data_IF_694416426976
#
_entry.id   IF_694416426976
#
_cell.length_a   1.000
_cell.length_b   1.000
_cell.length_c   1.000
_cell.angle_alpha   90.00
_cell.angle_beta   90.00
_cell.angle_gamma   90.00
#
_symmetry.space_group_name_H-M   'P 1'
#
loop_
_entity.id
_entity.type
_entity.pdbx_description
1 polymer ?
#
# COMPACT_ATOMS: atom_id res chain seq x y z
N UNK A 1 1.36 2.08 -21.91
CA UNK A 1 1.57 1.58 -20.65
C UNK A 1 -0.15 1.44 -20.19
N UNK A 2 -0.93 0.51 -20.19
CA UNK A 2 -1.97 0.09 -19.80
C UNK A 2 -2.95 -1.23 -20.40
N UNK A 3 -1.91 -1.57 -21.01
CA UNK A 3 -3.24 -3.02 -21.55
C UNK A 3 -2.58 -4.17 -20.68
N UNK A 4 -1.98 -4.31 -19.65
CA UNK A 4 -1.69 -5.69 -18.85
C UNK A 4 -2.40 -5.94 -17.58
N UNK A 5 -2.70 -3.89 -17.20
CA UNK A 5 -3.22 -3.76 -15.94
C UNK A 5 -4.89 -4.60 -16.07
N UNK A 6 -5.69 -4.70 -17.07
CA UNK A 6 -6.83 -4.83 -16.97
C UNK A 6 -7.14 -6.28 -17.10
N UNK A 7 -6.07 -7.07 -17.81
CA UNK A 7 -6.32 -8.62 -18.10
C UNK A 7 -5.88 -9.27 -16.90
N UNK A 8 -5.46 -8.60 -15.64
CA UNK A 8 -5.33 -9.51 -14.82
C UNK A 8 -6.48 -8.66 -13.65
N UNK A 9 -6.76 -8.13 -13.97
CA UNK A 9 -8.24 -7.85 -12.88
C UNK A 9 -9.61 -8.65 -13.88
N UNK A 10 -9.72 -8.48 -15.05
CA UNK A 10 -10.81 -9.67 -15.97
C UNK A 10 -10.66 -11.34 -15.38
N UNK A 11 -9.58 -11.59 -15.59
CA UNK A 11 -9.16 -12.77 -14.89
C UNK A 11 -9.66 -13.32 -13.72
N UNK A 12 -9.55 -12.38 -12.58
CA UNK A 12 -10.40 -12.52 -11.08
C UNK A 12 -12.07 -12.27 -11.33
N UNK A 13 -12.12 -11.55 -12.65
CA UNK A 13 -13.80 -11.30 -12.34
C UNK A 13 -14.12 -9.97 -11.57
N UNK A 14 -13.43 -9.09 -10.89
CA UNK A 14 -13.75 -8.03 -10.41
C UNK A 14 -14.30 -7.11 -11.97
N UNK A 15 -16.25 -6.63 -11.87
CA UNK A 15 -15.86 -5.73 -12.95
C UNK A 15 -15.86 -4.75 -12.38
N UNK A 16 -14.72 -4.01 -12.57
CA UNK A 16 -14.47 -2.75 -11.87
C UNK A 16 -14.71 -1.59 -12.97
N UNK A 17 -15.73 -1.07 -12.67
CA UNK A 17 -16.54 0.43 -12.62
C UNK A 17 -14.96 1.49 -13.08
N UNK A 18 -13.84 0.90 -12.34
CA UNK A 18 -13.02 2.30 -12.47
C UNK A 18 -12.72 3.14 -14.11
N UNK A 19 -13.01 1.72 -14.86
CA UNK A 19 -12.39 2.35 -16.31
C UNK A 19 -13.53 3.08 -17.59
N UNK A 20 -14.51 3.13 -16.74
CA UNK A 20 -15.79 3.67 -17.14
C UNK A 20 -15.80 4.92 -17.88
N UNK A 21 -14.80 6.21 -16.93
CA UNK A 21 -14.82 7.39 -16.98
C UNK A 21 -13.02 7.99 -16.75
N UNK A 22 -12.10 6.99 -17.00
CA UNK A 22 -10.88 7.39 -16.66
C UNK A 22 -9.76 8.32 -17.81
N UNK A 23 -10.48 8.70 -18.90
CA UNK A 23 -9.86 9.36 -20.43
C UNK A 23 -10.08 10.52 -20.27
N UNK A 24 -9.99 11.68 -19.25
CA UNK A 24 -9.66 12.84 -19.83
C UNK A 24 -8.66 13.51 -19.27
N UNK A 25 -7.72 14.14 -20.02
CA UNK A 25 -6.13 14.58 -19.60
C UNK A 25 -6.01 16.08 -20.19
N UNK A 26 -5.87 17.20 -19.15
CA UNK A 26 -4.92 18.49 -19.15
C UNK A 26 -5.18 19.29 -19.67
N UNK A 27 -4.94 20.61 -19.41
CA UNK A 27 -3.89 20.97 -18.20
C UNK A 27 -3.62 22.15 -17.42
N UNK A 28 -2.38 22.15 -16.49
CA UNK A 28 -1.98 23.39 -16.27
C UNK A 28 -2.85 24.38 -14.84
N UNK A 29 -2.10 24.66 -14.01
CA UNK A 29 -0.52 24.87 -13.18
C UNK A 29 -0.85 25.78 -12.26
N UNK A 30 -0.19 26.18 -10.67
CA UNK A 30 0.41 26.95 -9.76
C UNK A 30 1.34 26.13 -9.02
N UNK A 31 2.38 26.81 -9.17
CA UNK A 31 3.28 26.56 -8.25
C UNK A 31 2.98 27.80 -6.95
N UNK A 32 3.21 27.16 -5.64
CA UNK A 32 4.15 28.62 -5.11
C UNK A 32 4.66 27.41 -3.17
N UNK A 33 5.89 28.04 -3.19
CA UNK A 33 6.38 26.85 -1.99
C UNK A 33 6.37 27.94 -0.97
N UNK A 34 6.36 27.28 0.16
CA UNK A 34 6.90 28.09 1.66
C UNK A 34 7.13 26.57 2.59
N UNK A 35 8.69 26.34 3.02
CA UNK A 35 9.42 26.78 3.77
C UNK A 35 8.93 26.74 4.98
N UNK A 36 9.02 25.64 5.76
CA UNK A 36 9.26 25.02 7.06
C UNK A 36 10.61 25.04 7.70
N UNK A 37 10.56 26.35 7.93
CA UNK A 37 11.41 27.14 8.77
C UNK A 37 10.99 27.98 10.27
N UNK A 38 11.46 27.32 11.23
CA UNK A 38 11.26 28.68 12.46
C UNK A 38 10.23 28.67 13.56
N UNK A 39 10.42 27.94 14.66
CA UNK A 39 10.21 28.35 15.63
C UNK A 39 11.04 29.55 15.57
N UNK A 40 10.94 30.48 15.52
CA UNK A 40 11.45 32.07 15.99
C UNK A 40 10.86 31.93 16.93
N UNK A 41 11.70 31.61 18.00
CA UNK A 41 11.54 32.76 19.17
C UNK A 41 11.70 34.12 18.87
N UNK A 42 10.65 35.37 18.55
CA UNK A 42 11.03 36.04 18.62
C UNK A 42 10.28 37.18 19.90
N UNK A 43 11.19 36.89 20.79
CA UNK A 43 11.52 37.87 22.02
C UNK A 43 12.15 38.90 21.38
N UNK A 44 11.27 39.92 20.77
CA UNK A 44 11.11 41.24 21.14
C UNK A 44 10.27 42.39 20.47
N UNK A 45 9.12 42.51 21.35
CA UNK A 45 8.38 43.86 21.25
C UNK A 45 7.71 43.99 22.50
N UNK A 46 8.04 44.52 23.70
CA UNK A 46 8.02 44.36 24.87
C UNK A 46 6.68 45.79 24.68
N UNK A 47 5.61 46.03 24.35
CA UNK A 47 4.72 46.36 24.59
C UNK A 47 3.85 45.26 25.50
N UNK A 48 3.83 46.30 26.80
CA UNK A 48 2.45 45.33 28.00
C UNK A 48 1.24 45.56 27.25
N UNK A 49 1.00 43.86 26.68
CA UNK A 49 -0.33 43.92 26.66
C UNK A 49 -0.99 43.89 27.29
N UNK A 50 -2.42 44.47 27.85
CA UNK A 50 -3.27 44.44 28.36
C UNK A 50 -3.78 43.33 28.81
N UNK A 51 -4.28 42.98 30.21
CA UNK A 51 -4.97 41.68 30.75
C UNK A 51 -5.98 41.40 29.48
N UNK A 52 -6.58 42.53 28.61
CA UNK A 52 -7.68 41.96 28.04
C UNK A 52 -6.96 41.68 26.80
N UNK A 53 -6.09 42.20 26.19
CA UNK A 53 -5.54 42.10 24.82
C UNK A 53 -4.65 40.30 25.21
N UNK A 54 -4.01 40.11 26.49
CA UNK A 54 -3.67 38.87 26.79
C UNK A 54 -4.89 37.31 26.97
N UNK A 55 -6.11 37.89 26.81
CA UNK A 55 -7.07 36.94 27.02
C UNK A 55 -7.31 36.89 25.54
N UNK A 56 -7.27 37.94 24.92
CA UNK A 56 -8.08 37.86 23.38
C UNK A 56 -6.81 37.14 22.79
N UNK A 57 -5.46 37.15 23.07
CA UNK A 57 -4.85 36.16 22.09
C UNK A 57 -4.54 34.47 22.31
N UNK A 58 -4.97 34.42 23.80
CA UNK A 58 -5.43 33.03 24.06
C UNK A 58 -6.05 32.30 23.51
N UNK A 59 -7.23 33.14 23.32
CA UNK A 59 -8.71 32.59 22.57
C UNK A 59 -8.27 32.64 21.52
N UNK A 60 -7.90 33.53 20.45
CA UNK A 60 -7.08 33.04 19.32
C UNK A 60 -6.38 31.68 18.89
N UNK A 61 -5.54 31.92 19.92
CA UNK A 61 -4.83 30.84 19.69
C UNK A 61 -5.37 29.03 20.13
N UNK A 62 -6.48 29.52 20.78
CA UNK A 62 -7.11 28.30 21.38
C UNK A 62 -8.34 27.50 20.07
N UNK A 63 -8.83 29.11 19.64
CA UNK A 63 -9.66 29.12 18.14
C UNK A 63 -9.01 28.17 16.98
N UNK A 64 -7.44 28.81 16.95
CA UNK A 64 -6.60 28.38 15.84
C UNK A 64 -6.37 26.67 15.72
N UNK A 65 -5.88 26.32 16.79
CA UNK A 65 -5.97 24.93 17.55
C UNK A 65 -6.66 24.02 17.36
N UNK A 66 -8.14 24.49 17.59
CA UNK A 66 -9.48 23.83 17.03
C UNK A 66 -9.54 23.67 15.92
N UNK A 67 -9.60 24.74 14.90
CA UNK A 67 -9.47 24.44 14.04
C UNK A 67 -8.83 23.67 13.09
N UNK A 68 -7.38 23.86 13.26
CA UNK A 68 -6.60 22.88 13.19
C UNK A 68 -7.20 21.62 13.31
N UNK A 69 -7.32 21.37 14.48
CA UNK A 69 -7.63 19.80 14.93
C UNK A 69 -8.81 19.24 14.05
N UNK A 70 -9.85 20.51 13.59
CA UNK A 70 -11.06 20.52 12.85
C UNK A 70 -10.74 19.95 10.94
N UNK A 71 -9.83 21.01 10.59
CA UNK A 71 -9.03 20.64 9.43
C UNK A 71 -8.76 19.08 9.63
N UNK A 72 -7.84 18.81 10.11
CA UNK A 72 -7.47 17.19 10.80
C UNK A 72 -8.19 16.36 10.18
N UNK A 73 -9.43 16.41 11.08
CA UNK A 73 -10.66 15.47 11.42
C UNK A 73 -11.42 15.55 9.86
N UNK A 74 -11.15 16.45 9.08
CA UNK A 74 -12.01 16.66 7.96
C UNK A 74 -11.34 16.34 6.50
N UNK A 75 -9.67 16.34 6.59
CA UNK A 75 -9.14 15.98 5.54
C UNK A 75 -8.75 14.26 6.22
N UNK A 76 -8.78 13.71 7.72
CA UNK A 76 -9.35 11.97 8.10
C UNK A 76 -10.89 11.61 7.15
N UNK A 77 -11.39 12.57 7.20
CA UNK A 77 -13.01 12.31 6.88
C UNK A 77 -13.18 12.03 5.23
N UNK A 78 -11.62 12.61 4.64
CA UNK A 78 -11.47 12.64 2.91
C UNK A 78 -12.03 10.91 2.80
N UNK A 79 -13.48 10.68 2.48
CA UNK A 79 -14.20 9.18 2.04
C UNK A 79 -13.28 9.00 0.75
N UNK A 80 -11.80 7.99 1.77
CA UNK A 80 -11.10 7.35 0.56
C UNK A 80 -12.04 6.50 -0.21
N UNK A 81 -12.37 6.50 -1.41
CA UNK A 81 -13.33 5.90 -1.89
C UNK A 81 -13.00 4.11 -1.81
N UNK A 82 -14.00 3.67 -1.97
CA UNK A 82 -13.78 2.37 -1.37
C UNK A 82 -13.54 1.68 -2.09
N UNK A 83 -13.58 2.03 -3.53
CA UNK A 83 -13.16 1.70 -4.94
C UNK A 83 -11.82 1.23 -4.91
N UNK A 84 -10.79 3.09 -4.25
CA UNK A 84 -9.55 3.00 -4.57
C UNK A 84 -9.12 2.19 -3.46
N UNK A 85 -9.18 2.21 -2.07
CA UNK A 85 -8.51 1.27 -1.17
C UNK A 85 -8.66 -0.42 -1.95
N UNK A 86 -9.52 -1.18 -2.89
CA UNK A 86 -9.54 -2.00 -3.58
C UNK A 86 -8.42 -2.48 -4.76
N UNK A 87 -7.96 -1.47 -4.90
CA UNK A 87 -6.60 -1.55 -6.34
C UNK A 87 -6.03 -2.44 -5.47
N UNK A 88 -5.44 -3.00 -6.86
CA UNK A 88 -4.12 -4.53 -6.03
C UNK A 88 -3.38 -4.54 -7.65
N UNK A 89 -2.45 -4.33 -7.19
CA UNK A 89 -0.78 -3.36 -8.58
C UNK A 89 -0.21 -4.34 -8.15
N UNK A 90 0.36 -5.53 -8.13
CA UNK A 90 1.14 -6.19 -8.01
C UNK A 90 2.60 -6.05 -8.87
N UNK A 91 2.53 -5.15 -10.09
CA UNK A 91 3.93 -5.17 -11.39
C UNK A 91 3.60 -3.66 -10.99
N UNK A 92 4.55 -3.32 -9.88
CA UNK A 92 4.26 -1.87 -10.43
C UNK A 92 6.37 -1.06 -9.79
N UNK A 93 6.47 -0.96 -10.95
CA UNK A 93 8.05 -0.60 -10.76
C UNK A 93 8.57 0.61 -9.36
N UNK A 94 9.75 -0.18 -9.21
CA UNK A 94 10.18 0.66 -7.86
C UNK A 94 10.53 1.78 -7.64
N UNK A 95 10.57 2.71 -8.84
CA UNK A 95 10.91 4.01 -9.27
C UNK A 95 9.29 4.62 -9.08
N UNK A 96 8.54 4.28 -9.17
CA UNK A 96 6.98 4.72 -8.85
C UNK A 96 6.64 4.91 -7.61
N UNK A 97 7.19 3.86 -7.20
CA UNK A 97 6.43 3.69 -5.71
C UNK A 97 7.34 4.71 -4.74
N UNK A 98 8.73 5.08 -5.10
CA UNK A 98 9.49 5.77 -4.57
C UNK A 98 8.57 7.40 -5.05
N UNK A 99 8.53 7.58 -5.91
CA UNK A 99 8.35 8.70 -6.57
C UNK A 99 6.85 9.04 -5.64
N UNK A 100 6.00 7.84 -5.52
CA UNK A 100 4.53 8.06 -4.56
C UNK A 100 5.04 8.32 -3.32
N UNK A 101 5.96 7.66 -2.53
CA UNK A 101 5.99 8.02 -1.37
C UNK A 101 6.38 9.06 -0.83
N UNK A 102 7.33 9.99 -1.38
CA UNK A 102 7.29 11.32 -1.93
C UNK A 102 5.67 11.99 -1.47
N UNK A 103 5.18 12.20 -1.83
CA UNK A 103 3.81 12.63 -2.30
C UNK A 103 2.79 12.66 -0.48
N UNK A 104 3.54 11.22 0.28
CA UNK A 104 2.64 10.66 1.74
C UNK A 104 4.02 11.02 3.03
N UNK A 105 5.00 12.32 2.40
CA UNK A 105 6.16 12.29 3.52
C UNK A 105 7.04 10.66 3.64
N UNK A 106 7.14 9.95 2.46
CA UNK A 106 8.00 8.78 3.08
C UNK A 106 6.92 7.69 3.69
N UNK A 107 5.79 8.27 4.39
CA UNK A 107 5.02 7.08 4.92
C UNK A 107 4.01 5.95 4.06
N UNK A 108 4.50 4.88 3.55
CA UNK A 108 4.25 4.00 2.60
C UNK A 108 2.64 3.05 2.87
N UNK A 109 2.65 3.64 4.30
CA UNK A 109 1.30 2.79 4.50
C UNK A 109 0.51 3.18 4.45
N UNK A 110 0.66 4.58 3.75
CA UNK A 110 -0.68 6.08 3.67
C UNK A 110 -1.25 6.38 2.37
N UNK A 111 -0.28 5.43 1.38
CA UNK A 111 -0.26 4.93 -0.14
C UNK A 111 -1.89 4.19 0.04
N UNK A 112 -2.65 4.52 -0.75
CA UNK A 112 -4.23 4.20 -1.08
C UNK A 112 -4.28 2.51 -1.22
N UNK A 113 -3.37 1.94 -1.51
CA UNK A 113 -3.19 0.51 -1.65
C UNK A 113 -1.86 -0.50 -0.88
N UNK A 114 -2.57 -1.22 0.30
CA UNK A 114 -0.99 -1.58 1.29
C UNK A 114 -0.10 -2.68 0.51
N UNK A 115 -0.05 -2.80 -1.06
CA UNK A 115 -0.05 -3.79 -1.20
C UNK A 115 1.53 -3.95 -2.31
N UNK A 116 2.15 -1.95 -2.11
CA UNK A 116 3.66 -2.26 -2.87
C UNK A 116 5.09 -2.93 -1.81
N UNK A 117 5.38 -3.13 -2.09
CA UNK A 117 7.14 -3.45 -1.56
C UNK A 117 7.36 -1.89 -1.35
N UNK A 118 8.06 -1.89 -0.29
CA UNK A 118 9.02 -0.50 -0.55
C UNK A 118 10.52 -0.22 -1.83
N UNK A 119 10.65 0.61 -1.99
CA UNK A 119 11.79 0.91 -3.39
C UNK A 119 13.06 0.43 -2.66
N UNK A 120 13.52 -0.78 -1.55
CA UNK A 120 14.48 -1.12 -0.92
C UNK A 120 15.18 -2.63 -1.36
N UNK A 121 15.65 -2.61 -2.84
CA UNK A 121 16.62 -4.22 -3.41
C UNK A 121 17.35 -4.78 -2.45
N UNK A 122 17.28 -6.08 -2.65
CA UNK A 122 18.19 -6.58 -2.19
C UNK A 122 19.68 -6.65 -1.85
N UNK A 123 20.19 -6.12 -2.54
CA UNK A 123 21.66 -5.92 -2.45
C UNK A 123 21.42 -4.15 -1.70
N UNK A 124 20.42 -3.33 -1.37
CA UNK A 124 20.50 -2.62 -0.50
C UNK A 124 20.37 -3.00 1.00
N UNK A 125 19.99 -4.60 1.14
CA UNK A 125 19.98 -5.21 2.48
C UNK A 125 21.15 -5.63 2.88
N UNK A 126 21.74 -6.11 1.62
CA UNK A 126 22.99 -6.49 1.90
C UNK A 126 24.01 -5.57 2.08
N UNK A 127 24.16 -4.58 1.68
CA UNK A 127 25.02 -3.12 1.85
C UNK A 127 25.14 -2.91 3.37
N UNK A 128 23.31 -2.64 3.80
CA UNK A 128 23.21 -1.94 4.93
C UNK A 128 23.25 -2.81 6.27
N UNK A 129 23.74 -4.23 5.94
CA UNK A 129 23.53 -5.35 6.99
C UNK A 129 24.77 -6.21 7.20
N UNK A 130 25.67 -5.14 5.29
CA UNK A 130 27.13 -6.44 5.10
C UNK A 130 27.12 -7.97 5.04
N UNK A 131 26.07 -8.14 4.10
CA UNK A 131 25.54 -9.57 4.27
C UNK A 131 26.78 -9.98 3.31
N UNK A 132 27.00 -11.39 3.40
CA UNK A 132 27.92 -11.65 2.26
C UNK A 132 27.27 -12.37 1.11
N UNK A 133 28.12 -12.93 0.16
CA UNK A 133 27.88 -13.86 -0.58
C UNK A 133 26.99 -14.87 -0.57
N UNK A 134 27.21 -15.70 0.54
CA UNK A 134 26.85 -17.24 0.98
C UNK A 134 25.20 -16.88 2.20
N UNK A 135 25.33 -15.72 2.61
CA UNK A 135 23.98 -15.26 3.42
C UNK A 135 22.92 -15.26 2.44
N UNK A 136 23.18 -14.23 1.21
CA UNK A 136 22.50 -14.27 0.34
C UNK A 136 21.72 -15.53 -0.29
N UNK A 137 22.87 -16.16 -0.78
CA UNK A 137 22.27 -17.53 -1.19
C UNK A 137 21.70 -18.42 -0.43
N UNK A 138 22.22 -18.27 1.29
CA UNK A 138 20.99 -19.08 1.85
C UNK A 138 19.57 -17.94 2.12
N UNK A 139 19.71 -16.77 1.52
CA UNK A 139 18.21 -16.14 1.28
C UNK A 139 17.25 -16.61 0.54
N UNK A 140 18.30 -16.62 -0.66
CA UNK A 140 17.53 -17.66 -1.93
C UNK A 140 17.13 -18.50 -1.67
N UNK A 141 17.74 -19.62 -1.19
CA UNK A 141 17.39 -20.80 -1.09
C UNK A 141 16.22 -21.02 0.01
N UNK A 142 16.42 -19.76 1.14
CA UNK A 142 14.88 -20.20 1.89
C UNK A 142 13.77 -19.71 1.12
N UNK A 143 14.07 -18.37 0.10
CA UNK A 143 12.65 -17.88 -0.61
C UNK A 143 11.65 -19.24 -1.00
N UNK A 144 12.58 -19.96 -1.71
CA UNK A 144 12.23 -21.27 -2.66
C UNK A 144 12.11 -22.33 -1.69
N UNK A 145 12.27 -22.35 -0.60
CA UNK A 145 11.22 -22.95 0.60
C UNK A 145 9.90 -22.78 0.87
N UNK A 146 9.11 -23.12 1.16
CA UNK A 146 7.74 -22.44 1.54
C UNK A 146 7.84 -21.90 3.27
N UNK A 147 9.13 -22.01 3.60
CA UNK A 147 9.62 -21.57 5.14
C UNK A 147 9.29 -20.01 5.30
N UNK A 148 8.38 -19.63 5.76
CA UNK A 148 7.95 -18.09 6.39
C UNK A 148 8.49 -17.89 7.76
N UNK A 149 8.97 -18.94 8.41
CA UNK A 149 9.46 -18.28 9.81
C UNK A 149 10.55 -17.45 9.61
N UNK A 150 10.98 -16.47 10.78
CA UNK A 150 11.53 -15.77 11.06
C UNK A 150 13.02 -16.17 10.70
N UNK A 151 14.07 -15.70 10.25
CA UNK A 151 15.61 -16.56 10.58
C UNK A 151 16.03 -16.41 11.83
N UNK A 152 15.32 -17.72 12.29
CA UNK A 152 16.66 -17.80 14.05
C UNK A 152 17.83 -18.02 13.36
N UNK A 153 18.28 -17.32 14.23
CA UNK A 153 20.02 -17.61 14.21
C UNK A 153 20.37 -16.96 15.58
N UNK A 154 21.67 -16.40 16.08
CA UNK A 154 22.02 -15.83 17.33
C UNK A 154 21.70 -14.32 17.27
N UNK A 155 20.44 -14.01 16.66
CA UNK A 155 20.33 -12.57 16.69
C UNK A 155 18.67 -12.31 17.92
N UNK A 156 18.94 -11.22 17.84
CA UNK A 156 17.49 -10.88 18.77
C UNK A 156 16.01 -11.39 18.23
N UNK A 157 15.25 -11.75 18.78
CA UNK A 157 13.81 -11.85 18.23
C UNK A 157 12.80 -11.32 19.08
N UNK A 158 13.07 -10.96 20.68
CA UNK A 158 12.13 -10.51 21.20
C UNK A 158 12.04 -9.24 20.96
N UNK A 159 10.75 -8.83 21.52
CA UNK A 159 10.33 -6.64 20.89
C UNK A 159 11.53 -6.14 21.72
N UNK A 160 12.21 -6.68 22.99
CA UNK A 160 12.84 -5.85 24.00
C UNK A 160 13.96 -5.93 23.83
N UNK A 161 14.64 -7.12 23.33
CA UNK A 161 16.34 -7.10 22.63
C UNK A 161 16.33 -6.65 21.03
N UNK A 162 15.33 -6.59 20.36
CA UNK A 162 15.23 -5.86 18.86
C UNK A 162 15.06 -4.42 18.97
N UNK A 163 14.39 -3.84 20.23
CA UNK A 163 14.47 -2.69 20.56
C UNK A 163 14.29 -1.82 19.07
N UNK A 164 13.03 -2.49 18.12
CA UNK A 164 11.75 -1.52 17.37
C UNK A 164 11.47 -0.68 18.10
N UNK A 165 11.34 0.95 16.90
CA UNK A 165 10.50 1.90 17.24
C UNK A 165 8.98 1.74 17.15
N UNK A 166 8.83 2.59 18.14
CA UNK A 166 7.12 2.66 19.14
C UNK A 166 6.75 3.07 17.56
N UNK A 167 5.80 2.38 16.45
CA UNK A 167 5.21 2.94 15.62
C UNK A 167 4.38 4.60 15.77
N UNK A 168 3.50 4.51 17.14
CA UNK A 168 3.14 5.69 17.28
C UNK A 168 3.49 6.93 17.59
N UNK A 169 5.57 6.61 17.76
CA UNK A 169 6.13 8.09 17.94
C UNK A 169 6.15 8.64 16.56
N UNK A 170 5.67 8.04 15.49
CA UNK A 170 5.81 8.86 14.08
C UNK A 170 4.84 8.88 13.68
N UNK A 171 3.74 8.52 13.79
CA UNK A 171 1.96 7.73 13.33
C UNK A 171 1.20 7.85 14.52
N UNK A 172 0.73 9.19 14.40
CA UNK A 172 0.01 9.18 15.63
C UNK A 172 -1.61 8.33 15.72
N UNK A 173 -1.96 7.87 14.12
CA UNK A 173 -3.14 6.66 13.61
C UNK A 173 -2.45 5.32 14.47
N UNK A 174 -0.86 5.36 14.73
CA UNK A 174 -0.99 3.65 14.67
C UNK A 174 -0.85 3.80 16.74
N UNK A 175 -0.59 2.78 17.22
CA UNK A 175 -0.21 2.46 18.47
C UNK A 175 0.77 3.19 19.16
N UNK A 176 1.02 4.19 20.18
CA UNK A 176 1.83 4.58 20.79
C UNK A 176 2.30 4.29 22.09
N UNK A 177 1.65 3.10 23.22
CA UNK A 177 1.20 2.37 23.93
C UNK A 177 2.28 1.27 24.26
N UNK A 178 2.57 0.53 23.39
CA UNK A 178 3.25 -0.83 23.73
C UNK A 178 4.36 -0.93 22.78
N UNK A 179 5.42 -1.63 23.05
CA UNK A 179 6.80 -2.26 22.29
C UNK A 179 5.72 -2.61 20.63
N UNK A 180 6.64 -2.38 19.71
CA UNK A 180 6.80 -3.49 18.52
C UNK A 180 6.87 -4.64 18.55
N UNK A 181 6.08 -5.40 18.23
CA UNK A 181 6.93 -6.83 18.14
C UNK A 181 7.02 -7.22 16.65
N UNK A 182 7.96 -7.81 16.21
CA UNK A 182 8.17 -8.44 15.24
C UNK A 182 7.04 -9.91 14.66
N UNK A 183 6.11 -9.67 13.38
CA UNK A 183 6.07 -11.25 12.70
C UNK A 183 6.17 -10.84 11.75
N UNK A 184 5.89 -12.71 10.85
CA UNK A 184 6.12 -12.52 9.54
C UNK A 184 4.24 -13.04 9.26
N UNK A 185 4.05 -12.65 7.81
CA UNK A 185 2.94 -13.47 7.53
C UNK A 185 3.07 -14.50 7.25
N UNK A 186 2.24 -15.86 7.62
CA UNK A 186 2.16 -17.39 7.03
C UNK A 186 1.37 -17.49 5.61
N UNK A 187 1.56 -18.32 5.56
CA UNK A 187 0.40 -19.13 4.66
C UNK A 187 -0.87 -19.12 5.39
N UNK A 188 -1.47 -18.50 4.69
CA UNK A 188 -3.13 -18.95 5.10
C UNK A 188 -4.06 -19.61 4.33
N UNK A 189 -4.97 -20.34 4.48
CA UNK A 189 -5.80 -20.98 4.11
C UNK A 189 -6.83 -20.24 3.36
N UNK A 190 -7.29 -20.39 2.38
CA UNK A 190 -8.20 -19.42 1.95
C UNK A 190 -9.33 -19.37 2.50
N UNK A 191 -10.19 -18.00 3.01
CA UNK A 191 -11.46 -18.03 4.05
C UNK A 191 -12.37 -17.06 2.85
N UNK A 192 -13.76 -17.71 3.61
CA UNK A 192 -14.87 -16.68 2.70
C UNK A 192 -14.86 -15.82 2.95
N UNK A 193 -13.94 -15.09 1.80
CA UNK A 193 -13.51 -13.67 1.80
C UNK A 193 -13.62 -12.80 0.39
N UNK A 194 -14.01 -12.15 -0.22
CA UNK A 194 -13.26 -11.52 -1.38
C UNK A 194 -12.63 -12.18 -2.15
N UNK A 195 -12.78 -12.30 -3.11
CA UNK A 195 -10.86 -12.22 -4.29
C UNK A 195 -9.76 -11.34 -3.88
N UNK A 196 -10.45 -10.29 -3.62
CA UNK A 196 -9.62 -9.16 -3.90
C UNK A 196 -8.76 -9.69 -2.42
N UNK A 197 -9.29 -9.64 -1.16
CA UNK A 197 -8.90 -10.02 0.06
C UNK A 197 -8.33 -11.10 -0.30
N UNK A 198 -8.21 -11.97 -0.55
CA UNK A 198 -7.47 -13.22 -0.59
C UNK A 198 -6.52 -13.07 -1.42
N UNK A 199 -6.38 -12.58 -2.35
CA UNK A 199 -5.13 -11.90 -3.07
C UNK A 199 -4.24 -11.29 -2.46
N UNK A 200 -4.92 -10.21 -1.50
CA UNK A 200 -4.00 -9.13 -0.62
C UNK A 200 -3.50 -10.10 0.23
N UNK A 201 -4.08 -11.04 0.74
CA UNK A 201 -3.50 -11.77 1.71
C UNK A 201 -2.24 -12.83 1.26
N UNK A 202 -2.70 -13.70 0.13
CA UNK A 202 -1.00 -14.16 -0.74
C UNK A 202 -0.48 -13.41 -1.43
N UNK A 203 -0.14 -12.38 -1.47
CA UNK A 203 0.86 -11.12 -1.97
C UNK A 203 1.25 -11.09 -0.90
N UNK A 204 0.87 -10.50 0.45
CA UNK A 204 1.97 -10.48 1.32
C UNK A 204 2.16 -11.88 2.40
N UNK A 205 1.92 -12.76 1.73
CA UNK A 205 2.76 -14.36 2.38
C UNK A 205 4.65 -14.08 2.51
N UNK A 206 5.32 -14.46 3.67
CA UNK A 206 6.52 -14.31 4.00
C UNK A 206 6.64 -12.33 4.30
N UNK A 207 5.79 -11.78 4.18
CA UNK A 207 6.29 -10.11 4.73
C UNK A 207 6.47 -10.39 6.05
N UNK A 208 7.78 -9.50 6.61
CA UNK A 208 7.94 -9.07 7.91
C UNK A 208 6.79 -7.98 8.14
N UNK A 209 6.29 -7.82 9.35
CA UNK A 209 5.06 -7.11 9.94
C UNK A 209 5.34 -6.43 11.46
N UNK A 210 5.21 -5.42 11.90
CA UNK A 210 5.19 -5.03 12.95
C UNK A 210 3.46 -5.07 13.60
N UNK A 211 3.65 -5.33 15.22
CA UNK A 211 2.16 -5.36 15.51
C UNK A 211 2.73 -4.94 16.96
N UNK A 212 1.80 -3.84 17.34
CA UNK A 212 1.49 -3.57 18.79
C UNK A 212 1.09 -5.07 19.96
N UNK A 213 2.11 -4.97 21.22
CA UNK A 213 2.04 -5.55 22.16
C UNK A 213 0.75 -5.46 23.27
N UNK A 214 -0.28 -4.31 23.05
CA UNK A 214 -1.29 -3.82 23.90
C UNK A 214 -2.30 -5.54 24.58
N UNK A 215 -2.16 -6.06 23.69
CA UNK A 215 -2.93 -7.52 23.88
C UNK A 215 -2.33 -8.33 24.70
N UNK A 216 -0.89 -8.73 24.44
CA UNK A 216 -0.31 -9.48 25.63
C UNK A 216 0.08 -8.55 26.42
N UNK A 217 0.75 -7.77 26.47
CA UNK A 217 0.81 -6.79 27.79
C UNK A 217 -0.63 -6.52 28.91
N UNK A 218 -1.88 -7.25 27.57
CA UNK A 218 -3.20 -6.51 28.96
C UNK A 218 -3.50 -5.53 29.26
N UNK A 219 -3.43 -4.32 27.80
CA UNK A 219 -3.32 -2.86 28.17
C UNK A 219 -5.15 -3.08 26.99
N UNK A 220 -5.84 -4.14 26.58
CA UNK A 220 -6.56 -4.43 25.25
C UNK A 220 -6.20 -4.41 24.11
N UNK A 221 -7.02 -4.73 23.35
CA UNK A 221 -7.19 -4.66 21.89
C UNK A 221 -6.74 -2.79 21.22
N UNK A 222 -5.71 -2.68 20.96
CA UNK A 222 -5.97 -0.82 20.61
C UNK A 222 -6.73 -0.66 19.26
N UNK A 223 -6.91 -1.70 19.27
CA UNK A 223 -7.69 -1.60 17.29
C UNK A 223 -6.83 -1.08 16.33
N UNK A 224 -5.39 -0.85 16.26
CA UNK A 224 -4.85 -0.39 15.59
C UNK A 224 -3.97 -1.43 14.31
N UNK A 225 -4.20 -1.41 13.62
CA UNK A 225 -3.23 -2.02 12.64
C UNK A 225 -2.23 -2.26 12.38
N UNK A 226 -1.71 -3.34 11.69
CA UNK A 226 -0.60 -3.82 11.54
C UNK A 226 0.55 -2.75 10.57
N UNK A 227 1.86 -2.86 10.80
CA UNK A 227 2.55 -1.99 9.52
C UNK A 227 3.40 -2.72 9.08
N UNK A 228 3.94 -3.06 7.59
CA UNK A 228 4.78 -3.57 7.17
C UNK A 228 6.33 -3.23 7.12
N UNK A 229 6.99 -3.93 7.47
CA UNK A 229 8.53 -3.63 8.13
C UNK A 229 9.04 -3.48 7.07
N UNK A 230 9.09 -2.89 5.57
CA UNK A 230 9.73 -2.51 5.19
C UNK A 230 9.32 -0.69 4.41
N UNK A 231 7.83 -0.63 5.19
CA UNK A 231 7.61 0.74 4.93
C UNK A 231 8.18 1.24 6.11
N UNK A 232 8.23 1.04 7.15
CA UNK A 232 8.49 1.47 8.22
C UNK A 232 10.21 1.35 7.98
N UNK A 233 10.87 1.14 7.25
CA UNK A 233 12.37 0.80 7.37
C UNK A 233 12.56 1.66 5.78
N UNK A 234 11.74 1.71 5.12
CA UNK A 234 11.79 2.89 3.90
C UNK A 234 11.53 4.53 4.81
N UNK A 235 10.92 4.59 5.73
CA UNK A 235 10.94 5.74 6.26
C UNK A 235 11.57 5.98 7.30
N UNK A 236 12.23 5.24 7.78
CA UNK A 236 13.63 5.24 8.98
C UNK A 236 14.74 5.63 8.34
N UNK A 237 14.22 5.26 7.11
CA UNK A 237 16.26 5.32 5.47
C UNK A 237 15.74 6.81 5.15
N UNK A 238 14.49 7.61 5.38
CA UNK A 238 14.14 9.03 5.17
C UNK A 238 14.42 10.03 5.75
N UNK A 239 14.19 9.34 7.23
CA UNK A 239 14.35 10.30 8.15
C UNK A 239 15.12 9.45 9.20
N UNK A 240 16.42 9.61 9.12
CA UNK A 240 17.27 9.30 9.92
C UNK A 240 17.68 10.29 11.27
N UNK A 241 17.03 11.01 11.91
CA UNK A 241 17.08 12.31 12.61
C UNK A 241 16.16 11.65 13.51
N UNK A 242 15.08 11.03 13.65
CA UNK A 242 13.86 10.41 14.15
C UNK A 242 14.48 9.15 15.07
N UNK A 243 15.52 8.66 14.51
CA UNK A 243 16.36 7.32 15.13
C UNK A 243 17.51 7.80 16.09
N UNK A 244 18.14 8.61 15.51
CA UNK A 244 19.46 9.13 16.12
C UNK A 244 19.48 10.90 16.44
N UNK A 245 18.79 11.32 16.88
CA UNK A 245 18.75 12.55 17.41
C UNK A 245 20.45 13.75 17.64
N UNK A 246 20.92 12.26 18.73
CA UNK A 246 22.03 13.04 19.49
C UNK A 246 23.48 12.78 18.16
N UNK A 247 23.59 11.99 17.11
CA UNK A 247 24.15 11.87 16.11
C UNK A 247 23.81 13.42 15.54
N UNK A 248 25.43 13.88 15.54
CA UNK A 248 26.13 15.52 14.81
C UNK A 248 25.89 15.73 13.42
N UNK A 249 25.79 14.42 12.66
CA UNK A 249 25.52 14.69 11.07
C UNK A 249 24.92 13.58 10.44
N UNK A 250 24.31 13.86 9.42
CA UNK A 250 23.56 12.95 8.52
C UNK A 250 24.71 11.26 8.05
N UNK A 251 26.40 11.34 7.89
CA UNK A 251 26.59 10.39 7.92
C UNK A 251 27.28 9.43 9.27
N UNK A 252 27.37 9.97 10.44
CA UNK A 252 27.11 9.77 11.70
C UNK A 252 25.97 8.98 11.76
N UNK A 253 24.16 9.56 11.31
CA UNK A 253 23.26 8.97 11.45
C UNK A 253 22.98 7.80 10.56
N UNK A 254 23.65 7.62 9.56
CA UNK A 254 23.71 6.49 8.28
C UNK A 254 24.63 5.26 9.22
N UNK A 255 25.78 5.64 9.63
CA UNK A 255 26.56 4.79 9.86
C UNK A 255 26.28 4.15 11.09
N UNK A 256 25.27 4.60 12.37
CA UNK A 256 24.69 4.03 12.93
C UNK A 256 23.07 3.33 12.67
N UNK A 257 22.83 3.80 11.92
CA UNK A 257 21.39 3.01 11.23
C UNK A 257 22.39 1.61 10.10
N UNK A 258 23.34 1.70 9.92
CA UNK A 258 23.84 0.61 9.32
C UNK A 258 24.60 -0.47 10.51
N UNK A 259 24.98 -0.13 11.72
CA UNK A 259 25.16 -0.76 13.23
C UNK A 259 24.20 -1.02 13.20
N UNK A 260 22.81 -0.79 13.68
CA UNK A 260 21.53 -1.46 14.04
C UNK A 260 21.60 -2.50 12.69
N UNK A 261 21.22 -2.39 11.61
CA UNK A 261 21.08 -3.28 10.29
C UNK A 261 21.78 -4.06 10.37
N UNK A 262 23.10 -4.37 10.81
CA UNK A 262 24.27 -5.50 11.15
C UNK A 262 24.42 -5.92 12.25
N UNK A 263 23.41 -5.59 13.42
CA UNK A 263 23.79 -6.09 14.42
C UNK A 263 21.73 -6.69 14.78
N UNK A 264 21.49 -5.47 15.63
CA UNK A 264 19.87 -5.90 16.62
C UNK A 264 19.08 -6.75 15.22
N UNK A 265 18.69 -5.87 14.16
CA UNK A 265 17.83 -6.11 13.18
C UNK A 265 18.60 -6.72 12.48
N UNK A 266 19.25 -7.85 12.59
CA UNK A 266 20.13 -8.34 11.55
C UNK A 266 18.89 -9.20 10.94
N UNK A 267 18.32 -9.92 12.11
CA UNK A 267 17.15 -11.30 11.41
C UNK A 267 16.19 -10.65 10.76
N UNK A 268 15.57 -9.28 11.49
CA UNK A 268 14.87 -8.55 10.32
C UNK A 268 14.79 -8.45 8.82
N UNK A 269 16.14 -7.96 8.92
CA UNK A 269 16.86 -7.89 7.37
C UNK A 269 17.06 -9.08 6.21
N UNK A 270 17.78 -9.94 7.05
CA UNK A 270 17.34 -11.00 6.50
C UNK A 270 16.20 -11.73 5.92
N UNK A 271 15.19 -11.62 6.73
CA UNK A 271 13.75 -12.25 6.69
C UNK A 271 13.15 -11.09 5.69
N UNK A 272 13.54 -10.07 5.46
CA UNK A 272 13.08 -8.86 4.32
C UNK A 272 13.72 -9.34 2.85
N UNK A 273 15.42 -9.51 2.95
CA UNK A 273 15.70 -10.06 1.60
C UNK A 273 15.05 -11.69 1.23
N UNK A 274 14.97 -12.85 2.50
CA UNK A 274 14.35 -13.66 2.07
C UNK A 274 12.49 -13.13 1.31
N UNK A 275 11.78 -12.43 1.66
CA UNK A 275 10.65 -11.81 1.45
C UNK A 275 10.61 -11.34 0.13
N UNK A 276 11.84 -10.15 0.14
CA UNK A 276 12.16 -9.57 -1.59
C UNK A 276 12.44 -10.73 -2.70
N UNK A 277 13.27 -11.66 -2.48
CA UNK A 277 13.00 -12.96 -3.35
C UNK A 277 11.94 -13.66 -4.14
N UNK A 278 11.18 -14.00 -2.60
CA UNK A 278 9.57 -14.38 -2.78
C UNK A 278 8.76 -14.25 -3.68
N UNK A 279 9.23 -12.04 -3.34
CA UNK A 279 8.02 -11.32 -4.01
C UNK A 279 8.65 -11.28 -5.75
N UNK A 280 10.00 -11.54 -5.78
CA UNK A 280 10.69 -11.77 -7.29
C UNK A 280 9.96 -12.92 -7.86
N UNK A 281 9.55 -14.04 -7.58
CA UNK A 281 8.95 -15.36 -8.15
C UNK A 281 7.34 -14.59 -8.27
N UNK A 282 6.73 -14.25 -7.25
CA UNK A 282 5.43 -13.56 -7.09
C UNK A 282 5.17 -13.08 -8.61
N UNK A 283 6.04 -11.63 -8.76
CA UNK A 283 6.01 -10.60 -9.89
C UNK A 283 5.88 -11.08 -11.33
N UNK A 284 7.04 -12.21 -11.08
CA UNK A 284 7.41 -13.20 -12.30
C UNK A 284 6.02 -13.88 -12.96
N UNK A 285 5.62 -14.55 -12.08
CA UNK A 285 3.90 -15.77 -11.87
C UNK A 285 2.99 -14.17 -12.71
N UNK A 286 3.10 -13.12 -11.53
CA UNK A 286 1.85 -12.28 -12.27
C UNK A 286 2.16 -12.11 -13.71
N UNK A 287 3.50 -11.62 -14.16
CA UNK A 287 3.64 -10.62 -15.27
C UNK A 287 3.60 -12.04 -16.66
N UNK A 288 3.71 -13.21 -16.23
CA UNK A 288 3.45 -14.39 -16.99
C UNK A 288 1.88 -14.58 -17.20
N UNK A 289 1.29 -14.65 -16.46
CA UNK A 289 -0.31 -14.14 -16.30
C UNK A 289 -0.81 -13.00 -17.13
N UNK A 290 -0.23 -12.39 -17.10
CA UNK A 290 -0.61 -11.06 -17.77
C UNK A 290 0.07 -10.91 -19.36
N UNK A 291 1.08 -11.78 -19.98
CA UNK A 291 1.15 -11.74 -21.11
C UNK A 291 0.35 -12.98 -21.64
N UNK A 292 -0.06 -14.29 -21.05
CA UNK A 292 -1.00 -15.18 -21.28
C UNK A 292 -1.70 -15.77 -20.37
N UNK A 293 -2.96 -15.12 -20.52
CA UNK A 293 -4.00 -15.38 -19.56
C UNK A 293 -3.50 -17.17 -19.45
N UNK A 294 -3.96 -18.06 -20.87
CA UNK A 294 -3.89 -19.65 -20.68
C UNK A 294 -3.27 -20.27 -19.81
N UNK A 295 -1.82 -19.33 -19.17
CA UNK A 295 -1.10 -20.31 -18.07
C UNK A 295 -1.72 -21.29 -17.10
N UNK A 296 -1.42 -21.90 -16.78
CA UNK A 296 -1.40 -23.09 -15.60
C UNK A 296 -0.72 -22.75 -14.29
N UNK A 297 -1.28 -23.54 -13.66
CA UNK A 297 -0.06 -23.55 -12.23
C UNK A 297 1.36 -24.46 -12.62
N UNK A 298 1.04 -25.17 -13.58
CA UNK A 298 2.52 -25.91 -13.49
C UNK A 298 3.24 -25.65 -14.75
N UNK A 299 3.19 -24.87 -15.48
CA UNK A 299 3.80 -23.69 -16.58
C UNK A 299 3.79 -22.45 -16.31
N UNK A 300 3.53 -21.76 -15.13
CA UNK A 300 3.11 -20.32 -15.00
C UNK A 300 4.62 -19.50 -15.54
N UNK A 301 5.94 -20.75 -14.86
CA UNK A 301 7.18 -20.10 -14.77
C UNK A 301 7.53 -21.13 -15.89
N UNK A 302 8.66 -20.39 -17.06
CA UNK A 302 9.63 -21.24 -18.18
C UNK A 302 10.40 -22.21 -17.52
N UNK A 303 10.88 -21.36 -16.24
CA UNK A 303 11.73 -22.09 -15.62
C UNK A 303 11.63 -23.39 -14.54
N UNK A 304 11.96 -24.69 -15.02
CA UNK A 304 11.65 -25.71 -14.63
C UNK A 304 12.05 -25.81 -13.32
N UNK A 305 13.43 -25.03 -12.83
CA UNK A 305 14.01 -25.63 -11.64
C UNK A 305 13.42 -24.87 -10.45
N UNK A 306 13.28 -23.68 -11.11
CA UNK A 306 12.21 -22.55 -9.85
C UNK A 306 11.11 -23.48 -9.74
N UNK A 307 10.28 -24.21 -10.18
CA UNK A 307 9.06 -24.43 -10.26
C UNK A 307 9.27 -26.15 -9.83
N UNK A 308 10.39 -26.39 -9.52
CA UNK A 308 11.01 -27.86 -8.71
C UNK A 308 10.81 -28.10 -7.11
N UNK A 309 10.87 -26.15 -7.11
CA UNK A 309 10.52 -25.87 -5.27
C UNK A 309 9.11 -25.75 -4.65
N UNK A 310 9.01 -26.09 -3.70
CA UNK A 310 7.55 -26.06 -2.78
C UNK A 310 7.08 -24.35 -2.65
N UNK A 311 7.62 -23.27 -2.32
CA UNK A 311 6.95 -22.35 -2.71
C UNK A 311 6.75 -21.81 -4.27
N UNK A 312 7.11 -22.16 -5.12
CA UNK A 312 7.21 -21.27 -6.25
C UNK A 312 5.22 -22.44 -6.54
N UNK A 313 5.68 -23.50 -6.49
CA UNK A 313 4.20 -24.34 -6.58
C UNK A 313 3.16 -24.12 -6.08
N UNK A 314 3.52 -23.51 -4.39
CA UNK A 314 2.02 -23.42 -3.74
C UNK A 314 1.61 -21.91 -4.40
N UNK A 315 2.47 -21.32 -4.78
CA UNK A 315 1.85 -19.84 -4.82
C UNK A 315 1.52 -19.65 -5.88
N UNK A 316 1.49 -20.89 -7.31
CA UNK A 316 0.96 -20.83 -8.73
C UNK A 316 -0.23 -21.46 -8.47
N UNK A 317 -0.64 -22.32 -7.19
CA UNK A 317 -1.98 -22.73 -6.82
C UNK A 317 -2.52 -21.68 -6.41
N UNK A 318 -2.12 -21.36 -5.57
CA UNK A 318 -2.65 -20.18 -4.70
C UNK A 318 -3.19 -18.84 -5.30
N UNK A 319 -2.26 -18.27 -6.75
CA UNK A 319 -2.57 -16.81 -7.67
C UNK A 319 -3.51 -17.61 -8.89
N UNK A 320 -3.80 -18.98 -9.12
CA UNK A 320 -4.17 -19.48 -10.67
C UNK A 320 -5.32 -20.65 -9.83
N UNK A 321 -6.25 -20.07 -8.57
CA UNK A 321 -7.07 -21.39 -8.19
C UNK A 321 -7.71 -21.49 -9.58
N UNK A 322 -8.18 -22.88 -9.30
CA UNK A 322 -8.56 -23.73 -10.59
C UNK A 322 -10.44 -23.53 -10.02
N UNK A 323 -10.86 -23.00 -8.94
CA UNK A 323 -12.03 -22.45 -8.83
C UNK A 323 -12.00 -21.50 -9.54
N UNK A 324 -11.31 -20.14 -9.84
CA UNK A 324 -11.78 -19.24 -10.74
C UNK A 324 -11.83 -19.07 -12.20
N UNK A 325 -10.84 -20.20 -12.54
CA UNK A 325 -10.35 -20.39 -14.27
C UNK A 325 -11.94 -21.26 -14.39
N UNK A 326 -12.60 -22.00 -13.96
CA UNK A 326 -13.44 -22.45 -14.23
C UNK A 326 -14.53 -21.94 -14.15
N UNK A 327 -15.04 -20.84 -13.35
CA UNK A 327 -16.01 -20.12 -13.64
C UNK A 327 -16.11 -18.95 -14.83
N UNK A 328 -14.84 -18.82 -14.99
CA UNK A 328 -14.92 -17.73 -16.45
C UNK A 328 -15.12 -18.85 -17.45
N UNK A 329 -14.70 -19.91 -17.48
CA UNK A 329 -14.43 -21.03 -18.93
C UNK A 329 -15.98 -21.20 -18.67
N UNK A 330 -17.16 -21.29 -17.42
CA UNK A 330 -18.64 -21.95 -17.69
C UNK A 330 -19.14 -21.06 -17.98
N UNK A 331 -19.01 -19.28 -17.55
CA UNK A 331 -19.43 -18.54 -18.39
C UNK A 331 -19.52 -17.98 -20.06
N UNK A 332 -18.08 -18.25 -20.25
CA UNK A 332 -17.92 -18.12 -21.58
C UNK A 332 -18.64 -19.06 -22.57
N UNK A 333 -18.49 -20.65 -21.93
CA UNK A 333 -19.91 -21.77 -22.51
C UNK A 333 -21.12 -21.24 -22.51
N UNK A 334 -21.87 -20.42 -21.42
CA UNK A 334 -22.77 -20.21 -21.38
C UNK A 334 -23.51 -18.72 -22.27
N UNK A 335 -22.77 -18.33 -22.34
CA UNK A 335 -22.71 -16.99 -23.10
C UNK A 335 -22.60 -17.82 -24.81
N UNK A 336 -21.97 -18.41 -25.09
CA UNK A 336 -22.23 -19.08 -26.68
C UNK A 336 -23.99 -18.85 -27.03
N UNK A 337 -24.15 -18.56 -28.26
CA UNK A 337 -25.61 -17.93 -28.85
C UNK A 337 -26.00 -19.21 -28.55
N UNK A 338 -26.95 -19.99 -27.75
CA UNK A 338 -28.26 -20.57 -28.40
C UNK A 338 -28.93 -20.11 -28.81
N UNK A 339 -28.83 -20.29 -30.24
CA UNK A 339 -29.99 -20.13 -31.33
C UNK A 339 -31.35 -20.49 -31.22
N UNK A 340 -31.99 -20.37 -30.51
CA UNK A 340 -33.55 -20.40 -30.38
C UNK A 340 -34.33 -19.52 -29.90
N UNK A 341 -35.31 -19.00 -30.96
CA UNK A 341 -36.19 -17.63 -30.96
C UNK A 341 -37.01 -18.03 -30.32
N UNK A 342 -37.16 -17.57 -28.77
CA UNK A 342 -38.06 -16.61 -28.78
C UNK A 342 -38.56 -15.32 -28.69
N UNK A 343 -39.72 -14.39 -28.95
CA UNK A 343 -39.83 -13.02 -28.73
C UNK A 343 -40.15 -12.98 -27.24
N UNK A 344 -39.08 -12.36 -26.50
CA UNK A 344 -39.39 -11.76 -25.12
C UNK A 344 -39.28 -9.87 -25.46
N UNK A 345 -40.08 -9.04 -24.86
CA UNK A 345 -39.81 -7.33 -25.11
C UNK A 345 -38.68 -6.61 -25.00
N UNK A 346 -38.10 -6.18 -25.53
CA UNK A 346 -36.90 -5.53 -25.81
C UNK A 346 -37.03 -4.39 -24.69
N UNK A 347 -36.75 -3.91 -23.72
CA UNK A 347 -36.15 -2.90 -22.71
C UNK A 347 -34.88 -1.93 -24.24
N UNK A 348 -35.65 -1.19 -24.64
CA UNK A 348 -34.50 -0.32 -24.93
C UNK A 348 -33.31 0.19 -24.36
N UNK A 349 -32.31 -0.65 -24.38
CA UNK A 349 -30.45 -0.06 -24.43
C UNK A 349 -30.37 0.81 -25.78
N UNK A 350 -29.96 1.87 -25.78
CA UNK A 350 -29.50 3.12 -26.22
C UNK A 350 -28.11 2.67 -27.00
N UNK A 351 -28.44 2.42 -27.96
CA UNK A 351 -27.11 1.88 -29.12
C UNK A 351 -26.62 3.52 -28.84
N UNK A 352 -25.01 4.11 -29.06
CA UNK A 352 -24.87 5.48 -29.01
C UNK A 352 -23.81 4.75 -30.67
N UNK A 353 -24.67 5.18 -31.19
CA UNK A 353 -23.70 4.78 -32.66
C UNK A 353 -22.95 5.99 -33.31
N UNK A 354 -21.60 5.35 -33.16
CA UNK A 354 -20.15 6.89 -33.50
C UNK A 354 -20.20 6.85 -34.86
N UNK A 355 -20.45 7.83 -35.55
CA UNK A 355 -20.07 8.27 -36.58
C UNK A 355 -18.56 8.30 -36.75
N UNK A 356 -17.62 7.47 -37.79
CA UNK A 356 -16.59 7.64 -37.76
C UNK A 356 -16.48 8.60 -39.15
N UNK A 357 -15.92 10.04 -39.21
CA UNK A 357 -15.31 10.61 -40.24
C UNK A 357 -14.30 9.71 -41.10
N UNK A 358 -14.09 9.94 -42.25
CA UNK A 358 -12.96 9.17 -42.96
C UNK A 358 -11.99 10.15 -42.91
N UNK A 359 -10.37 9.58 -42.60
CA UNK A 359 -9.44 10.36 -42.53
C UNK A 359 -8.83 11.16 -43.76
N UNK A 360 -9.00 12.65 -43.34
CA UNK A 360 -8.05 13.29 -44.68
C UNK A 360 -6.74 13.01 -44.70
N UNK A 361 -6.02 12.81 -45.89
CA UNK A 361 -4.73 12.52 -46.13
C UNK A 361 -4.20 13.71 -46.16
N UNK A 362 -2.88 14.05 -45.41
CA UNK A 362 -1.83 14.60 -46.05
C UNK A 362 -2.10 15.85 -46.30
N UNK A 363 -1.19 16.81 -45.36
CA UNK A 363 -0.27 17.94 -45.93
C UNK A 363 0.76 18.45 -45.41
N UNK A 364 1.98 18.20 -45.80
CA UNK A 364 3.29 18.72 -45.47
C UNK A 364 3.59 19.71 -45.88
N UNK A 365 3.98 20.66 -45.20
CA UNK A 365 4.76 21.89 -45.79
C UNK A 365 5.64 22.20 -44.30
N UNK A 366 6.93 22.24 -43.97
CA UNK A 366 8.63 23.15 -44.19
C UNK A 366 8.27 24.36 -43.20
N UNK A 367 9.48 24.29 -42.47
CA UNK A 367 9.88 25.52 -41.70
C UNK A 367 9.63 27.29 -42.13
N UNK A 368 9.27 27.73 -41.45
CA UNK A 368 9.87 29.08 -40.90
C UNK A 368 9.81 30.13 -40.00
N UNK A 369 10.32 31.01 -39.36
CA UNK A 369 10.89 31.72 -38.35
C UNK A 369 9.91 32.93 -37.74
N UNK A 370 9.66 33.32 -36.64
CA UNK A 370 9.61 34.74 -36.33
C UNK A 370 8.40 34.68 -35.59
N UNK A 371 8.63 35.76 -34.00
CA UNK A 371 7.99 37.23 -33.31
C UNK A 371 6.67 37.34 -33.23
N UNK A 372 6.17 37.19 -32.16
CA UNK A 372 5.19 37.93 -31.52
C UNK A 372 4.59 39.59 -31.50
N UNK A 373 4.05 40.06 -30.62
CA UNK A 373 2.27 39.69 -30.05
C UNK A 373 1.02 40.74 -30.59
N UNK A 374 0.35 39.97 -30.38
CA UNK A 374 -1.03 41.29 -29.89
C UNK A 374 -2.81 40.34 -29.34
N UNK A 375 -2.64 40.49 -28.27
CA UNK A 375 -4.39 41.16 -28.51
C UNK A 375 -5.52 40.10 -28.64
N UNK A 376 -6.59 39.99 -27.64
CA UNK A 376 -7.55 39.69 -27.53
C UNK A 376 -8.71 39.62 -28.47
N UNK A 377 -9.60 38.43 -27.67
CA UNK A 377 -10.87 38.49 -28.09
C UNK A 377 -11.50 37.26 -27.02
N UNK A 378 -12.42 37.78 -26.14
CA UNK A 378 -13.15 37.27 -25.19
C UNK A 378 -14.81 37.18 -25.50
N UNK A 379 -15.31 35.61 -25.91
CA UNK A 379 -16.82 36.02 -25.63
C UNK A 379 -17.01 34.46 -24.88
N UNK A 380 -18.51 34.39 -24.35
CA UNK A 380 -19.10 34.45 -23.52
C UNK A 380 -19.83 33.27 -22.46
N UNK A 381 -20.24 33.28 -21.43
CA UNK A 381 -20.64 32.83 -20.14
C UNK A 381 -21.40 31.88 -20.86
N UNK A 382 -20.87 30.19 -19.99
CA UNK A 382 -22.03 29.56 -20.11
C UNK A 382 -22.43 29.07 -18.32
N UNK A 383 -23.76 29.31 -18.09
CA UNK A 383 -24.07 29.07 -16.38
C UNK A 383 -24.26 27.66 -16.25
N UNK A 384 -23.95 27.29 -15.03
CA UNK A 384 -24.62 26.11 -14.42
C UNK A 384 -25.73 25.71 -13.67
N UNK A 385 -26.82 25.04 -13.80
CA UNK A 385 -27.85 24.96 -12.67
C UNK A 385 -27.35 23.74 -12.13
N UNK A 386 -27.60 24.27 -10.63
CA UNK A 386 -26.94 23.42 -9.85
C UNK A 386 -28.79 22.50 -9.80
N UNK A 387 -28.62 20.52 -9.51
CA UNK A 387 -29.66 19.93 -9.16
C UNK A 387 -28.87 19.34 -8.21
N UNK A 388 -29.62 19.26 -6.58
CA UNK A 388 -29.19 19.35 -6.01
C UNK A 388 -30.06 17.12 -5.66
N UNK A 389 -29.59 16.44 -5.06
CA UNK A 389 -30.45 15.16 -4.71
C UNK A 389 -29.90 14.67 -3.64
N UNK A 390 -30.41 14.83 -2.74
CA UNK A 390 -29.87 14.16 -1.18
C UNK A 390 -30.23 12.88 -1.23
N UNK A 391 -29.64 11.57 -1.03
CA UNK A 391 -30.13 11.07 -0.21
C UNK A 391 -29.32 9.91 1.12
N UNK A 392 -29.24 10.54 2.21
CA UNK A 392 -28.73 9.58 3.20
C UNK A 392 -29.39 8.37 3.41
N UNK A 393 -28.29 7.11 3.65
CA UNK A 393 -29.12 5.95 4.19
C UNK A 393 -28.11 5.43 4.90
N UNK A 394 -28.60 5.52 6.08
CA UNK A 394 -28.18 5.17 7.54
C UNK A 394 -28.25 3.42 7.65
N UNK A 395 -27.22 2.59 7.82
CA UNK A 395 -27.74 1.35 8.89
C UNK A 395 -26.73 1.59 9.82
N UNK A 396 -27.03 1.56 10.88
CA UNK A 396 -25.67 0.79 12.08
C UNK A 396 -26.82 -0.82 11.88
N UNK A 397 -25.91 -1.86 12.33
CA UNK A 397 -26.04 -2.76 12.94
C UNK A 397 -24.87 -3.24 13.70
N UNK A 398 -25.15 -3.56 14.75
CA UNK A 398 -24.12 -4.26 16.32
C UNK A 398 -23.72 -5.75 15.98
N UNK A 399 -22.56 -5.68 16.50
CA UNK A 399 -21.65 -6.83 16.27
C UNK A 399 -22.02 -7.81 17.51
N UNK A 400 -23.38 -8.60 17.38
CA UNK A 400 -23.44 -9.96 18.65
C UNK A 400 -22.15 -10.17 19.37
N UNK A 401 -22.00 -10.09 20.38
CA UNK A 401 -21.05 -11.30 21.47
C UNK A 401 -21.72 -12.56 21.51
N UNK A 402 -20.66 -13.49 21.40
CA UNK A 402 -21.60 -14.74 21.95
C UNK A 402 -20.46 -15.31 22.81
N UNK A 403 -20.95 -16.05 23.94
CA UNK A 403 -19.43 -16.21 25.19
C UNK A 403 -19.48 -18.29 24.95
N UNK A 404 -18.54 -18.81 26.11
CA UNK A 404 -18.04 -19.91 26.06
C UNK A 404 -16.49 -19.94 25.32
N UNK A 405 -15.76 -20.25 26.84
CA UNK A 405 -15.94 -21.19 28.13
C UNK A 405 -14.51 -21.30 28.29
N UNK A 406 -14.93 -21.15 29.72
CA UNK A 406 -13.79 -21.28 30.83
C UNK A 406 -13.37 -22.64 30.85
N UNK A 407 -12.27 -23.31 31.41
CA UNK A 407 -11.39 -24.75 31.47
C UNK A 407 -10.33 -24.49 32.52
N UNK A 408 -10.53 -24.74 33.43
CA UNK A 408 -10.14 -24.76 34.78
C UNK A 408 -8.38 -24.91 34.61
N UNK A 409 -7.48 -24.28 35.39
CA UNK A 409 -6.71 -24.57 36.16
C UNK A 409 -6.00 -26.14 36.26
N UNK A 410 -4.59 -26.51 36.65
CA UNK A 410 -4.20 -27.69 37.07
C UNK A 410 -3.07 -27.13 37.64
N UNK A 411 -2.70 -26.86 38.51
CA UNK A 411 -0.78 -26.99 39.79
C UNK A 411 -0.51 -28.58 39.60
N UNK A 412 0.48 -29.07 39.30
CA UNK A 412 1.41 -29.62 40.41
C UNK A 412 2.90 -29.83 40.22
N UNK A 413 3.86 -29.22 40.74
CA UNK A 413 4.98 -30.19 41.68
C UNK A 413 6.13 -30.89 40.78
N UNK A 414 7.40 -30.53 40.74
CA UNK A 414 8.26 -31.35 40.88
C UNK A 414 8.35 -32.86 40.63
N UNK A 415 9.18 -33.07 39.98
CA UNK A 415 10.67 -34.10 40.29
C UNK A 415 11.44 -33.80 39.55
N UNK A 416 12.80 -34.23 39.66
CA UNK A 416 13.94 -34.81 39.02
C UNK A 416 15.05 -33.58 38.64
#
# INVERSE_FOLDING_TARGET
MSWSRCMFIDLFGPESNFHTGLIQRNPVATEDGVGSGEEEDLEDDSLTLTEEEKAYHAKLLEEGRLDRVKAIAANQKTCVNKYVRNAFLPTVPSRWVEAQSRSVDDKLWDLYTFNYVAPIHADSYRFLASLTGEKMKKCREKALTENTELIKGNYPLTPDAIKLPVIGGFDRTKCGVSASALAVRGFLGPKVQTVIVELKRIWNVGCPYLKCQCVAEGKGDCGKNISWFDHVFWYLLSDLFYLFPEASSLRARARAFRVRARSIWRAVVLSMVVFTHMRDVMVKMAFSVTMDPSRTAQDIIDDPAIMLHKFPRTMAKLILPARYVRTAQKRALEAAPASSAKKARTAQQSILEFYVPPSRAGTSVSSQDQSAPSSASTPPSSSIIVQEDGQASACNRPLRRSPRGLGLVRASLFKN
#
